data_IF_234466593576
#
_entry.id   IF_234466593576
#
_cell.length_a   1.000
_cell.length_b   1.000
_cell.length_c   1.000
_cell.angle_alpha   90.00
_cell.angle_beta   90.00
_cell.angle_gamma   90.00
#
_symmetry.space_group_name_H-M   'P 1'
#
loop_
_entity.id
_entity.type
_entity.pdbx_description
1 polymer ?
#
# COMPACT_ATOMS: atom_id res chain seq x y z
N UNK A 1 4.18 4.75 -12.98
CA UNK A 1 5.19 4.99 -13.12
C UNK A 1 5.83 6.35 -14.02
N UNK A 2 4.47 6.15 -14.70
CA UNK A 2 4.08 7.87 -15.25
C UNK A 2 4.02 9.10 -15.15
N UNK A 3 3.75 8.33 -13.58
CA UNK A 3 3.32 10.01 -12.63
C UNK A 3 4.23 10.51 -12.05
N UNK A 4 4.89 9.38 -11.31
CA UNK A 4 6.29 9.81 -10.81
C UNK A 4 7.57 10.21 -11.69
N UNK A 5 7.17 10.14 -12.76
CA UNK A 5 8.70 10.29 -13.86
C UNK A 5 8.14 11.41 -14.42
N UNK A 6 6.79 11.85 -14.49
CA UNK A 6 6.17 13.12 -15.34
C UNK A 6 7.03 14.47 -15.12
N UNK A 7 7.65 15.50 -15.84
CA UNK A 7 8.36 16.44 -15.68
C UNK A 7 7.52 17.86 -14.93
N UNK A 8 6.42 17.91 -15.35
CA UNK A 8 5.91 19.16 -15.09
C UNK A 8 4.43 18.99 -14.51
N UNK A 9 4.13 17.45 -13.63
CA UNK A 9 2.98 17.36 -12.96
C UNK A 9 3.24 15.72 -12.63
N UNK A 10 2.27 15.45 -12.35
CA UNK A 10 1.91 14.09 -11.65
C UNK A 10 2.50 13.88 -10.01
N UNK A 11 2.67 12.78 -9.64
CA UNK A 11 3.25 12.31 -8.32
C UNK A 11 4.56 12.41 -7.85
N UNK A 12 5.22 12.47 -6.91
CA UNK A 12 6.93 12.23 -6.25
C UNK A 12 6.81 11.25 -5.67
N UNK A 13 6.36 10.19 -5.50
CA UNK A 13 5.50 8.46 -5.36
C UNK A 13 4.19 8.30 -5.62
N UNK A 14 4.61 7.07 -5.68
CA UNK A 14 3.06 6.33 -6.05
C UNK A 14 2.97 5.13 -5.10
N UNK A 15 1.84 4.04 -5.03
CA UNK A 15 1.56 3.15 -4.52
C UNK A 15 0.42 2.16 -5.37
N UNK A 16 0.71 1.31 -5.88
CA UNK A 16 -0.25 -0.05 -6.31
C UNK A 16 -0.05 -0.92 -6.78
N UNK A 17 -0.66 -1.45 -7.48
CA UNK A 17 -0.61 -2.85 -8.26
C UNK A 17 0.68 -3.00 -9.54
N UNK A 18 1.23 -4.13 -9.44
CA UNK A 18 1.80 -4.24 -10.73
C UNK A 18 1.30 -4.75 -11.53
N UNK A 19 0.46 -5.49 -11.45
CA UNK A 19 -0.74 -6.78 -11.76
C UNK A 19 -1.93 -6.31 -11.86
N UNK A 20 -2.93 -7.79 -12.12
CA UNK A 20 -4.55 -7.36 -11.60
C UNK A 20 -4.45 -7.71 -10.11
N UNK A 21 -5.44 -6.61 -9.16
CA UNK A 21 -5.39 -6.78 -8.47
C UNK A 21 -6.63 -7.66 -7.72
N UNK A 22 -6.53 -8.41 -6.62
CA UNK A 22 -7.35 -9.41 -5.79
C UNK A 22 -8.46 -8.35 -4.75
N UNK A 23 -9.66 -8.74 -4.59
CA UNK A 23 -10.80 -8.22 -3.65
C UNK A 23 -11.37 -9.27 -2.62
N UNK A 24 -11.70 -8.80 -1.71
CA UNK A 24 -12.50 -10.05 -1.25
C UNK A 24 -14.19 -9.62 -1.31
N UNK A 25 -15.27 -10.30 -2.05
CA UNK A 25 -16.99 -9.55 -2.12
C UNK A 25 -17.26 -9.61 -0.32
N UNK A 26 -18.08 -8.77 -0.72
CA UNK A 26 -18.67 -8.63 1.14
C UNK A 26 -18.00 -7.69 2.04
N UNK A 27 -18.55 -7.35 2.95
CA UNK A 27 -17.85 -6.97 4.57
C UNK A 27 -17.58 -5.30 3.51
N UNK A 28 -17.90 -4.36 2.45
CA UNK A 28 -17.43 -3.25 1.69
C UNK A 28 -15.83 -3.74 1.19
N UNK A 29 -15.29 -5.22 0.85
CA UNK A 29 -14.32 -5.31 0.48
C UNK A 29 -12.93 -4.86 0.95
N UNK A 30 -13.20 -4.63 2.20
CA UNK A 30 -12.45 -3.45 3.06
C UNK A 30 -11.49 -4.29 4.22
N UNK A 31 -12.59 -5.34 4.86
CA UNK A 31 -11.80 -6.48 5.76
C UNK A 31 -11.27 -7.73 5.82
N UNK A 32 -11.53 -8.37 4.28
CA UNK A 32 -10.75 -9.51 4.43
C UNK A 32 -9.39 -9.90 3.64
N UNK A 33 -9.18 -8.63 3.63
CA UNK A 33 -8.06 -8.29 2.51
C UNK A 33 -7.77 -8.49 2.01
N UNK A 34 -6.83 -7.59 0.48
CA UNK A 34 -6.66 -7.88 -0.58
C UNK A 34 -6.46 -6.07 -0.86
N UNK A 35 -6.66 -5.56 -2.22
CA UNK A 35 -6.27 -4.25 -2.40
C UNK A 35 -6.68 -3.44 -1.59
N UNK A 36 -8.29 -3.64 -1.61
CA UNK A 36 -8.86 -2.18 -0.70
C UNK A 36 -8.55 -2.05 0.97
N UNK A 37 -7.73 -3.22 1.42
CA UNK A 37 -7.74 -3.77 2.84
C UNK A 37 -6.15 -2.74 2.53
N UNK A 38 -5.22 -3.17 1.99
CA UNK A 38 -4.08 -2.84 2.38
C UNK A 38 -3.87 -1.30 1.69
N UNK A 39 -4.78 -0.94 0.65
CA UNK A 39 -5.13 0.82 0.21
C UNK A 39 -5.45 1.82 1.73
N UNK A 40 -6.19 0.96 2.06
CA UNK A 40 -7.27 2.03 3.47
C UNK A 40 -5.81 2.14 4.44
N UNK A 41 -5.13 0.87 5.09
CA UNK A 41 -3.84 0.44 5.68
C UNK A 41 -3.01 1.58 5.90
N UNK A 42 -2.25 2.40 4.76
CA UNK A 42 -1.34 2.68 4.20
C UNK A 42 -1.93 4.37 4.88
N UNK A 43 -3.08 5.05 4.67
CA UNK A 43 -3.55 5.69 4.80
C UNK A 43 -3.90 5.98 6.46
N UNK A 44 -4.35 4.84 7.54
CA UNK A 44 -4.37 4.31 8.52
C UNK A 44 -2.70 4.90 8.85
N UNK A 45 -1.69 4.16 8.59
CA UNK A 45 -0.67 4.44 9.08
C UNK A 45 0.06 6.07 9.15
N UNK A 46 -0.63 6.60 8.21
CA UNK A 46 -0.08 7.66 8.13
C UNK A 46 -1.19 8.81 9.09
N UNK A 47 -2.38 9.03 8.87
CA UNK A 47 -3.26 9.54 9.53
C UNK A 47 -3.13 8.69 11.21
N UNK A 48 -3.79 7.68 11.72
CA UNK A 48 -3.71 7.03 12.89
C UNK A 48 -2.29 6.98 13.33
N UNK A 49 -1.54 6.09 12.85
CA UNK A 49 -0.21 6.43 13.61
C UNK A 49 1.02 7.56 13.62
N UNK A 50 0.94 8.18 12.82
CA UNK A 50 1.49 9.03 12.48
C UNK A 50 2.84 8.81 11.68
N UNK A 51 2.75 7.96 10.58
CA UNK A 51 3.68 7.59 9.87
C UNK A 51 4.03 8.52 8.66
N UNK A 52 4.74 9.75 8.70
CA UNK A 52 4.65 10.30 8.06
C UNK A 52 6.12 10.41 6.43
N UNK A 53 6.51 9.30 7.00
CA UNK A 53 7.98 8.91 6.32
C UNK A 53 7.15 8.11 5.04
N UNK A 54 7.30 8.27 3.93
CA UNK A 54 6.52 6.97 2.95
C UNK A 54 7.15 5.68 2.90
N UNK A 55 8.45 5.11 3.50
CA UNK A 55 8.73 3.87 3.44
C UNK A 55 8.86 3.44 4.84
N UNK A 56 8.27 4.41 5.70
CA UNK A 56 8.11 3.62 6.94
C UNK A 56 7.00 3.73 7.11
N UNK A 57 5.51 4.35 6.03
CA UNK A 57 4.04 3.62 5.72
C UNK A 57 3.56 2.54 5.34
N UNK A 58 5.06 2.60 4.08
CA UNK A 58 5.08 1.08 3.15
C UNK A 58 5.37 -0.08 3.73
N UNK A 59 6.39 0.10 4.88
CA UNK A 59 6.89 -0.98 6.00
C UNK A 59 6.21 -1.44 6.58
N UNK A 60 5.68 -0.38 7.53
CA UNK A 60 4.45 -1.01 8.54
C UNK A 60 3.29 -1.52 8.17
N UNK A 61 3.11 -0.78 7.00
CA UNK A 61 1.73 -1.47 6.31
C UNK A 61 1.87 -2.98 5.38
N UNK A 62 2.47 -2.77 4.86
CA UNK A 62 3.43 -4.17 4.64
C UNK A 62 3.09 -5.54 5.74
N UNK A 63 3.67 -5.11 6.81
CA UNK A 63 3.84 -6.02 7.72
C UNK A 63 2.83 -6.21 8.41
N UNK A 64 2.02 -5.24 9.05
CA UNK A 64 0.73 -5.62 9.41
C UNK A 64 -0.26 -6.34 8.64
N UNK A 65 -0.03 -5.79 7.11
CA UNK A 65 -0.96 -6.95 6.46
C UNK A 65 -0.39 -8.89 6.65
N UNK A 66 0.69 -8.62 6.26
CA UNK A 66 1.29 -10.20 6.39
C UNK A 66 1.20 -10.22 7.97
N UNK A 67 0.90 -9.56 9.17
CA UNK A 67 1.01 -10.15 10.10
C UNK A 67 -0.58 -11.03 11.01
N UNK A 68 -1.32 -9.72 9.73
CA UNK A 68 -3.11 -9.86 9.89
C UNK A 68 -4.09 -11.23 9.27
N UNK A 69 -2.82 -11.22 8.38
CA UNK A 69 -3.24 -12.68 7.60
C UNK A 69 -2.83 -13.85 7.59
N UNK A 70 -3.27 -15.06 6.54
CA UNK A 70 -2.66 -16.09 6.79
C UNK A 70 -2.14 -16.57 5.20
N UNK A 71 -0.60 -16.21 5.19
CA UNK A 71 0.12 -15.74 3.85
C UNK A 71 0.44 -17.40 2.91
N UNK A 72 0.29 -18.22 3.96
CA UNK A 72 -0.25 -19.88 3.43
C UNK A 72 -1.08 -20.23 3.07
N UNK A 73 -2.24 -19.41 2.36
CA UNK A 73 -2.95 -19.89 2.34
C UNK A 73 -3.35 -19.28 0.62
N UNK A 74 -2.87 -20.01 -0.46
CA UNK A 74 -2.41 -19.22 -1.94
C UNK A 74 -4.06 -18.78 -2.65
N UNK A 75 -5.12 -19.28 -1.49
CA UNK A 75 -6.55 -19.28 -2.94
C UNK A 75 -6.98 -18.20 -2.65
N UNK A 76 -6.21 -17.72 -1.39
CA UNK A 76 -6.94 -16.26 -0.48
C UNK A 76 -6.56 -14.92 -1.32
N UNK A 77 -4.75 -15.14 -2.14
CA UNK A 77 -4.48 -14.35 -2.55
C UNK A 77 -4.10 -13.39 -1.87
N UNK A 78 -3.22 -13.42 -0.91
CA UNK A 78 -2.66 -12.62 0.06
C UNK A 78 -1.30 -12.11 -0.13
N UNK A 79 -0.49 -13.58 -0.56
CA UNK A 79 0.99 -13.42 -0.69
C UNK A 79 0.67 -12.87 -2.38
N UNK A 80 -0.14 -12.80 -3.25
CA UNK A 80 0.14 -12.14 -4.69
C UNK A 80 -0.76 -10.76 -4.14
N UNK A 81 -1.40 -10.26 -3.11
CA UNK A 81 -1.86 -8.56 -2.69
C UNK A 81 -0.36 -8.18 -2.39
N UNK A 82 0.74 -8.53 -1.47
CA UNK A 82 1.68 -8.04 -1.09
C UNK A 82 2.94 -8.49 -1.95
N UNK A 83 3.03 -9.03 -2.29
CA UNK A 83 3.72 -9.36 -4.43
C UNK A 83 3.70 -8.33 -4.86
N UNK A 84 2.52 -8.02 -5.20
CA UNK A 84 2.26 -6.81 -6.48
C UNK A 84 2.12 -5.40 -5.92
N UNK A 85 1.86 -5.34 -4.61
CA UNK A 85 1.65 -3.97 -4.36
C UNK A 85 2.91 -3.18 -4.36
N UNK A 86 3.52 -2.04 -4.95
CA UNK A 86 4.44 -1.41 -5.25
C UNK A 86 4.55 -0.55 -4.94
N UNK A 87 5.79 0.32 -4.15
CA UNK A 87 6.25 1.98 -3.91
C UNK A 87 7.32 2.41 -4.82
N UNK A 88 6.61 3.44 -5.79
CA UNK A 88 7.18 3.82 -6.41
C UNK A 88 7.73 5.26 -6.62
N UNK A 89 9.17 5.66 -6.43
CA UNK A 89 9.54 7.03 -5.52
C UNK A 89 10.72 6.15 -4.90
N UNK A 90 10.87 7.81 -3.60
CA UNK A 90 12.18 8.21 -2.92
C UNK A 90 11.15 7.82 -1.38
N UNK A 91 11.65 6.38 -0.40
CA UNK A 91 10.73 6.41 0.44
C UNK A 91 11.53 7.36 1.88
N UNK A 92 12.17 8.22 1.61
CA UNK A 92 12.73 9.06 2.54
C UNK A 92 11.99 9.99 2.62
N UNK A 93 11.26 10.34 1.64
CA UNK A 93 10.37 11.27 1.61
C UNK A 93 9.19 11.12 2.87
N UNK A 94 9.01 12.89 3.17
CA UNK A 94 8.17 13.23 4.20
C UNK A 94 6.60 13.33 3.22
N UNK A 95 5.33 12.53 3.82
CA UNK A 95 4.11 13.10 3.27
C UNK A 95 3.86 13.97 3.93
N UNK A 96 3.59 15.20 3.03
CA UNK A 96 3.07 16.29 3.54
C UNK A 96 4.43 17.40 3.07
N UNK A 97 5.02 16.88 2.71
CA UNK A 97 6.44 17.96 2.38
C UNK A 97 7.14 18.31 3.47
N UNK A 98 8.26 19.46 3.79
CA UNK A 98 9.31 19.91 4.37
C UNK A 98 8.86 21.30 4.93
N UNK A 99 8.90 21.57 6.09
CA UNK A 99 8.92 23.08 6.26
C UNK A 99 10.25 23.71 5.29
#
# INVERSE_FOLDING_TARGET
WRFVRARDGGAIASFGNTGLGYGVPGNDCTTGGGDAWITIEIFRQYGAEGKDILGDAYYETVNHYVSSFDMTDLGAGHTKTVQQWAFMGDPSLKIGGYD
#
